data_IF_733948318027
#
_entry.id   IF_733948318027
#
_cell.length_a   1.000
_cell.length_b   1.000
_cell.length_c   1.000
_cell.angle_alpha   90.00
_cell.angle_beta   90.00
_cell.angle_gamma   90.00
#
_symmetry.space_group_name_H-M   'P 1'
#
loop_
_entity.id
_entity.type
_entity.pdbx_description
1 polymer ?
#
# COMPACT_ATOMS: atom_id res chain seq x y z
N UNK A 1 18.27 -10.51 -24.16
CA UNK A 1 19.57 -9.23 -23.53
C UNK A 1 19.00 -8.53 -22.61
N UNK A 2 19.71 -8.40 -21.56
CA UNK A 2 19.04 -7.17 -20.45
C UNK A 2 19.15 -6.00 -21.18
N UNK A 3 17.75 -5.15 -21.00
CA UNK A 3 18.27 -3.58 -21.29
C UNK A 3 18.32 -2.72 -20.24
N UNK A 4 19.72 -2.74 -20.41
CA UNK A 4 20.18 -1.66 -19.60
C UNK A 4 20.23 -0.33 -19.85
N UNK A 5 19.83 0.79 -19.09
CA UNK A 5 19.59 2.11 -19.29
C UNK A 5 20.56 2.83 -17.89
N UNK A 6 21.80 3.04 -18.94
CA UNK A 6 22.84 4.10 -18.15
C UNK A 6 22.26 5.16 -17.51
N UNK A 7 22.92 5.37 -16.49
CA UNK A 7 22.02 6.93 -15.65
C UNK A 7 23.31 7.20 -14.59
N UNK A 8 23.41 8.78 -14.99
CA UNK A 8 24.71 9.74 -14.13
C UNK A 8 23.39 10.06 -13.31
N UNK A 9 23.23 10.27 -11.98
CA UNK A 9 21.80 10.66 -11.19
C UNK A 9 22.83 12.33 -10.70
N UNK A 10 23.45 12.74 -11.03
CA UNK A 10 23.59 14.23 -11.04
C UNK A 10 23.42 15.22 -13.06
N UNK A 11 23.35 14.50 -13.69
CA UNK A 11 22.39 14.83 -15.04
C UNK A 11 21.16 14.80 -15.15
N UNK A 12 20.27 15.76 -15.12
CA UNK A 12 18.85 15.52 -14.94
C UNK A 12 18.43 15.21 -16.48
N UNK A 13 19.32 14.97 -16.99
CA UNK A 13 19.04 14.21 -18.80
C UNK A 13 18.67 12.92 -18.58
N UNK A 14 19.93 12.09 -17.76
CA UNK A 14 19.64 10.99 -17.80
C UNK A 14 18.69 9.82 -16.58
N UNK A 15 18.42 11.18 -15.66
CA UNK A 15 16.70 10.85 -15.14
C UNK A 15 15.72 11.11 -15.89
N UNK A 16 15.31 11.86 -16.67
CA UNK A 16 14.46 11.60 -17.34
C UNK A 16 14.62 10.66 -18.21
N UNK A 17 15.40 10.95 -19.14
CA UNK A 17 15.63 9.37 -19.45
C UNK A 17 15.32 8.37 -18.92
N UNK A 18 15.48 7.78 -17.62
CA UNK A 18 15.17 6.74 -17.08
C UNK A 18 13.65 6.67 -16.91
N UNK A 19 13.14 7.81 -16.46
CA UNK A 19 11.58 8.54 -16.22
C UNK A 19 11.24 7.65 -17.42
N UNK A 20 11.29 7.94 -18.43
CA UNK A 20 10.41 7.99 -19.91
C UNK A 20 10.78 6.20 -19.58
N UNK A 21 11.87 6.09 -19.72
CA UNK A 21 11.86 4.03 -19.94
C UNK A 21 11.05 3.63 -19.20
N UNK A 22 10.98 3.50 -17.52
CA UNK A 22 10.25 3.51 -16.34
C UNK A 22 8.51 3.69 -16.96
N UNK A 23 8.37 4.45 -17.52
CA UNK A 23 6.92 5.00 -18.34
C UNK A 23 6.55 4.14 -19.45
N UNK A 24 7.63 4.03 -20.38
CA UNK A 24 7.40 2.67 -20.95
C UNK A 24 7.28 1.45 -20.72
N UNK A 25 7.71 0.92 -19.71
CA UNK A 25 7.85 -0.37 -19.21
C UNK A 25 6.61 -0.40 -18.15
N UNK A 26 5.90 0.71 -17.31
CA UNK A 26 5.13 0.20 -16.34
C UNK A 26 3.45 0.00 -16.99
N UNK A 27 3.61 0.39 -18.79
CA UNK A 27 2.56 0.40 -19.56
C UNK A 27 2.28 -0.97 -20.65
N UNK A 28 4.17 -1.53 -20.01
CA UNK A 28 3.61 -3.15 -20.81
C UNK A 28 2.60 -3.72 -19.95
N UNK A 29 1.13 -4.45 -20.82
CA UNK A 29 0.55 -5.18 -20.48
C UNK A 29 0.90 -6.92 -20.09
N UNK A 30 1.36 -6.98 -20.49
CA UNK A 30 2.18 -8.47 -20.22
C UNK A 30 3.21 -8.34 -18.64
N UNK A 31 3.77 -7.04 -18.66
CA UNK A 31 4.45 -7.48 -17.09
C UNK A 31 3.80 -6.47 -16.29
N UNK A 32 2.61 -5.79 -16.37
CA UNK A 32 1.44 -5.06 -15.76
C UNK A 32 0.09 -5.35 -15.73
N UNK A 33 -0.54 -6.44 -16.27
CA UNK A 33 -1.93 -6.82 -16.69
C UNK A 33 -2.98 -5.91 -16.00
N UNK A 34 -2.71 -5.53 -14.77
CA UNK A 34 -4.01 -4.90 -14.18
C UNK A 34 -3.81 -2.85 -14.92
N UNK A 35 -2.98 -2.78 -15.45
CA UNK A 35 -3.12 -1.35 -16.47
C UNK A 35 -4.39 -1.12 -17.38
N UNK A 36 -4.54 -2.48 -17.91
CA UNK A 36 -5.53 -2.56 -18.82
C UNK A 36 -6.78 -2.90 -17.87
N UNK A 37 -6.80 -3.07 -16.81
CA UNK A 37 -7.82 -3.43 -15.44
C UNK A 37 -8.98 -2.77 -15.87
N UNK A 38 -10.37 -2.56 -16.64
CA UNK A 38 -11.32 -1.87 -15.87
C UNK A 38 -11.72 -2.26 -14.67
N UNK A 39 -11.70 -1.15 -13.81
CA UNK A 39 -12.44 -1.71 -11.77
C UNK A 39 -13.53 -0.70 -12.00
N UNK A 40 -14.31 -1.76 -11.03
CA UNK A 40 -15.84 -1.10 -11.13
C UNK A 40 -15.58 -0.02 -10.14
N UNK A 41 -16.86 1.58 -10.39
CA UNK A 41 -16.53 2.53 -9.55
C UNK A 41 -16.18 2.48 -8.42
N UNK A 42 -16.84 1.18 -7.65
CA UNK A 42 -16.79 1.37 -6.41
C UNK A 42 -15.22 1.09 -5.95
N UNK A 43 -14.18 0.66 -5.99
CA UNK A 43 -13.28 0.58 -6.53
C UNK A 43 -12.16 1.75 -5.79
N UNK A 44 -12.66 2.66 -6.83
CA UNK A 44 -11.84 4.03 -7.07
C UNK A 44 -12.32 4.62 -5.79
N UNK A 45 -13.64 4.61 -5.58
CA UNK A 45 -14.71 5.14 -4.52
C UNK A 45 -14.00 4.41 -2.94
N UNK A 46 -13.87 3.24 -2.80
CA UNK A 46 -13.39 3.13 -1.56
C UNK A 46 -11.80 3.48 -0.96
N UNK A 47 -10.87 3.09 -2.49
CA UNK A 47 -9.23 4.17 -2.63
C UNK A 47 -9.64 5.27 -1.92
N UNK A 48 -10.14 6.43 -2.39
CA UNK A 48 -10.41 7.69 -2.67
C UNK A 48 -10.89 7.85 -0.82
N UNK A 49 -11.94 7.59 -0.53
CA UNK A 49 -12.13 7.51 0.88
C UNK A 49 -11.15 6.33 2.27
N UNK A 50 -10.23 5.57 2.29
CA UNK A 50 -9.53 4.96 2.64
C UNK A 50 -8.31 6.10 2.77
N UNK A 51 -7.96 6.60 1.63
CA UNK A 51 -6.88 7.82 1.37
C UNK A 51 -7.38 8.82 2.71
N UNK A 52 -8.09 9.36 2.56
CA UNK A 52 -9.16 9.99 3.56
C UNK A 52 -9.24 10.22 4.91
N UNK A 53 -9.48 8.94 4.60
CA UNK A 53 -9.18 8.19 6.60
C UNK A 53 -7.72 8.17 7.07
N UNK A 54 -7.22 7.72 6.51
CA UNK A 54 -5.60 7.64 6.52
C UNK A 54 -5.00 8.76 6.52
N UNK A 55 -5.31 10.28 6.35
CA UNK A 55 -4.98 11.04 6.66
C UNK A 55 -5.61 12.15 7.86
N UNK A 56 -6.88 11.59 8.24
CA UNK A 56 -7.41 12.14 9.65
C UNK A 56 -6.89 11.69 10.56
N UNK A 57 -6.69 12.56 11.43
CA UNK A 57 -5.72 13.14 12.65
C UNK A 57 -6.41 11.40 14.24
N UNK A 58 -7.48 10.86 13.88
CA UNK A 58 -8.00 9.53 13.98
C UNK A 58 -6.77 8.31 13.70
N UNK A 59 -5.81 8.88 12.58
CA UNK A 59 -5.14 7.37 11.88
C UNK A 59 -3.64 8.06 12.51
N UNK A 60 -3.40 9.07 13.23
CA UNK A 60 -2.10 9.60 13.66
C UNK A 60 -1.46 8.60 14.52
N UNK A 61 -1.71 7.46 15.12
CA UNK A 61 -0.75 7.08 16.24
C UNK A 61 -0.47 5.79 15.88
N UNK A 62 -1.22 4.82 14.93
CA UNK A 62 -0.63 3.85 14.69
C UNK A 62 -0.80 3.31 13.01
N UNK A 63 -1.35 3.75 12.89
CA UNK A 63 -1.76 3.60 10.67
C UNK A 63 -2.56 2.27 10.86
N UNK A 64 -3.55 1.49 11.51
CA UNK A 64 -4.27 0.50 11.38
C UNK A 64 -5.59 0.98 11.80
N UNK A 65 -6.75 0.03 11.19
CA UNK A 65 -8.02 -0.38 11.59
C UNK A 65 -8.28 -1.17 11.77
N UNK A 66 -9.32 -1.63 12.51
CA UNK A 66 -10.59 -2.84 12.60
C UNK A 66 -11.12 -2.63 11.50
N UNK A 67 -11.51 -4.04 10.79
CA UNK A 67 -11.93 -4.06 9.70
C UNK A 67 -13.27 -3.67 9.92
N UNK A 68 -14.28 -4.59 10.73
CA UNK A 68 -15.80 -3.62 11.04
C UNK A 68 -15.78 -2.12 11.01
N UNK A 69 -15.03 -1.54 12.21
CA UNK A 69 -14.56 -0.05 12.27
C UNK A 69 -14.70 0.37 10.95
N UNK A 70 -13.77 -0.11 10.22
CA UNK A 70 -12.96 0.61 8.82
C UNK A 70 -14.69 0.61 7.97
N UNK A 71 -15.22 -0.97 7.72
CA UNK A 71 -16.47 -0.67 6.61
C UNK A 71 -17.59 -0.15 7.66
N UNK A 72 -18.09 0.53 8.88
CA UNK A 72 -18.50 1.23 9.17
C UNK A 72 -18.21 2.86 9.02
N UNK A 73 -16.76 3.23 9.23
CA UNK A 73 -16.67 4.69 8.83
C UNK A 73 -16.85 4.98 6.65
N UNK A 74 -16.38 3.93 6.13
CA UNK A 74 -16.98 4.04 4.65
C UNK A 74 -18.26 3.70 4.37
N UNK A 75 -19.36 3.53 5.29
CA UNK A 75 -20.13 2.77 5.11
C UNK A 75 -21.62 4.46 4.99
N UNK A 76 -20.61 5.31 6.12
CA UNK A 76 -20.93 6.53 6.62
C UNK A 76 -21.41 7.95 5.19
N UNK A 77 -20.15 7.09 3.98
CA UNK A 77 -20.23 7.94 2.81
C UNK A 77 -21.79 7.49 1.94
N UNK A 78 -22.11 8.63 1.59
CA UNK A 78 -23.55 8.33 0.82
C UNK A 78 -23.33 7.42 -0.21
N UNK A 79 -21.93 7.60 -0.49
CA UNK A 79 -22.02 6.60 -2.04
C UNK A 79 -21.28 5.69 -2.14
N UNK A 80 -21.15 5.02 -0.90
CA UNK A 80 -20.86 3.67 -0.19
C UNK A 80 -21.51 3.64 0.85
N UNK A 81 -22.92 3.49 1.31
CA UNK A 81 -23.87 3.04 1.96
C UNK A 81 -24.13 2.11 2.00
N UNK A 82 -24.42 1.23 0.68
CA UNK A 82 -24.53 -0.21 0.29
C UNK A 82 -23.39 -0.76 0.67
N UNK A 83 -21.78 -0.74 0.42
CA UNK A 83 -20.76 -1.44 1.18
C UNK A 83 -21.16 -2.58 1.71
N UNK A 84 -21.14 -4.07 1.23
CA UNK A 84 -20.93 -5.00 1.89
C UNK A 84 -19.53 -5.31 2.61
N UNK A 85 -19.65 -6.25 3.50
CA UNK A 85 -18.47 -6.60 4.00
C UNK A 85 -17.81 -7.58 2.93
N UNK A 86 -18.31 -8.64 2.46
CA UNK A 86 -17.78 -9.36 1.08
C UNK A 86 -17.02 -8.53 0.42
N UNK A 87 -17.40 -7.81 -0.48
CA UNK A 87 -17.24 -6.59 -1.71
C UNK A 87 -15.75 -5.78 -0.94
N UNK A 88 -15.83 -5.34 0.69
CA UNK A 88 -14.64 -4.29 0.94
C UNK A 88 -13.52 -5.12 1.44
N UNK A 89 -14.11 -6.85 1.37
CA UNK A 89 -12.58 -7.71 1.78
C UNK A 89 -11.99 -7.66 -0.20
N UNK A 90 -12.76 -8.32 -0.98
CA UNK A 90 -12.45 -8.01 -2.37
C UNK A 90 -11.34 -6.55 -3.12
N UNK A 91 -12.24 -6.07 -2.46
CA UNK A 91 -11.27 -4.20 -3.05
C UNK A 91 -9.96 -4.54 -1.89
N UNK A 92 -9.83 -4.49 -0.25
CA UNK A 92 -8.95 -4.94 0.33
C UNK A 92 -7.86 -5.58 -0.50
N UNK A 93 -8.32 -6.73 -0.76
CA UNK A 93 -7.29 -7.61 -1.45
C UNK A 93 -6.60 -6.91 -2.52
N UNK A 94 -7.07 -6.46 -3.23
CA UNK A 94 -6.84 -5.53 -4.26
C UNK A 94 -5.89 -4.40 -3.89
N UNK A 95 -6.39 -3.69 -3.15
CA UNK A 95 -5.34 -2.05 -2.52
C UNK A 95 -4.53 -3.45 -1.59
N UNK A 96 -4.10 -4.16 -1.40
CA UNK A 96 -2.84 -4.99 -0.72
C UNK A 96 -2.36 -5.33 -1.95
N UNK A 97 -2.71 -5.97 -2.77
CA UNK A 97 -1.63 -6.56 -3.87
C UNK A 97 -0.88 -5.26 -4.83
N UNK A 98 -1.44 -4.37 -4.80
CA UNK A 98 -1.03 -2.81 -4.90
C UNK A 98 -0.54 -1.99 -4.16
N UNK A 99 -0.11 -2.38 -3.06
CA UNK A 99 0.88 -1.88 -1.90
C UNK A 99 0.03 -0.46 -0.81
N UNK A 100 -0.98 -0.26 -1.28
CA UNK A 100 -2.00 1.20 -1.08
C UNK A 100 -2.29 0.93 0.41
N UNK A 101 -2.35 -0.60 0.93
CA UNK A 101 -2.83 -1.27 2.37
C UNK A 101 -1.98 -1.78 2.24
N UNK A 102 -1.80 -2.31 4.15
CA UNK A 102 -1.30 -3.72 3.93
C UNK A 102 -2.33 -4.45 4.62
N UNK A 103 -3.28 -5.83 4.38
CA UNK A 103 -3.92 -7.17 5.22
C UNK A 103 -3.81 -8.02 5.35
N UNK A 104 -3.89 -9.11 6.34
CA UNK A 104 -3.16 -10.69 6.56
C UNK A 104 -3.90 -10.84 6.99
N UNK A 105 -5.15 -10.83 5.64
CA UNK A 105 -6.10 -12.05 5.39
C UNK A 105 -5.96 -13.42 6.32
N UNK A 106 -4.82 -14.03 5.90
CA UNK A 106 -4.08 -15.32 6.49
C UNK A 106 -3.94 -15.52 7.71
N UNK A 107 -3.28 -14.37 8.59
CA UNK A 107 -2.56 -14.21 10.27
C UNK A 107 -4.35 -14.27 11.15
N UNK A 108 -4.40 -15.27 11.50
CA UNK A 108 -5.96 -14.66 12.53
C UNK A 108 -6.28 -13.95 13.35
N UNK A 109 -4.84 -13.75 13.86
CA UNK A 109 -4.71 -12.61 14.85
C UNK A 109 -4.97 -11.10 14.05
N UNK A 110 -4.40 -10.89 13.47
CA UNK A 110 -4.53 -9.83 12.09
C UNK A 110 -5.50 -9.76 11.22
N UNK A 111 -6.39 -10.62 10.81
CA UNK A 111 -7.20 -11.13 9.92
C UNK A 111 -8.38 -9.83 9.85
N UNK A 112 -8.78 -9.50 11.32
CA UNK A 112 -9.37 -7.89 11.15
C UNK A 112 -8.39 -6.81 11.50
N UNK A 113 -7.64 -6.45 11.27
CA UNK A 113 -6.62 -5.47 11.13
C UNK A 113 -5.96 -5.18 10.02
N UNK A 114 -6.91 -3.57 9.54
CA UNK A 114 -5.96 -3.22 8.26
C UNK A 114 -5.51 -2.25 8.38
N UNK A 115 -3.67 -2.73 7.82
CA UNK A 115 -2.89 -1.43 7.55
C UNK A 115 -3.24 -0.68 6.36
N UNK A 116 -3.81 1.02 6.62
CA UNK A 116 -3.80 1.83 5.88
C UNK A 116 -2.58 2.90 5.62
N UNK A 117 -1.96 2.55 6.99
CA UNK A 117 -0.40 3.41 6.33
C UNK A 117 0.47 2.37 6.29
N UNK A 118 0.98 1.41 5.40
CA UNK A 118 1.63 0.84 5.03
C UNK A 118 3.67 0.62 5.71
N UNK A 119 3.48 1.87 5.38
CA UNK A 119 4.84 2.95 6.00
C UNK A 119 5.26 2.52 7.68
N UNK A 120 3.92 2.94 8.47
CA UNK A 120 3.43 1.60 9.89
C UNK A 120 4.35 1.04 10.27
N UNK A 121 4.52 -0.20 9.33
CA UNK A 121 4.83 -1.30 9.68
C UNK A 121 6.19 -1.62 9.20
N UNK A 122 6.56 -0.89 7.92
CA UNK A 122 8.05 -1.34 7.54
C UNK A 122 8.92 -0.19 8.59
N UNK A 123 7.72 0.39 9.12
CA UNK A 123 8.88 1.74 10.05
C UNK A 123 9.11 0.63 11.58
N UNK A 124 8.39 0.38 12.15
CA UNK A 124 8.10 -0.55 13.00
C UNK A 124 9.35 -1.89 12.58
N UNK A 125 9.33 -2.71 11.66
CA UNK A 125 10.23 -3.62 11.23
C UNK A 125 11.37 -3.32 11.17
N UNK A 126 11.68 -1.78 10.41
CA UNK A 126 13.10 -1.22 10.60
C UNK A 126 14.10 -0.99 11.51
N UNK A 127 12.94 -0.49 12.63
CA UNK A 127 13.19 -0.47 14.48
C UNK A 127 13.33 -1.87 15.03
N UNK A 128 12.70 -2.73 14.84
CA UNK A 128 13.24 -4.18 15.93
C UNK A 128 14.00 -4.77 15.36
N UNK A 129 14.07 -4.64 13.90
CA UNK A 129 15.18 -5.12 13.30
C UNK A 129 16.78 -4.47 13.85
N UNK A 130 17.02 -3.57 13.65
CA UNK A 130 18.06 -2.20 14.10
C UNK A 130 18.36 -2.19 15.93
N UNK A 131 17.36 -2.49 16.41
CA UNK A 131 17.69 -2.44 17.77
C UNK A 131 18.09 -3.81 18.12
N UNK A 132 18.05 -5.07 17.36
CA UNK A 132 18.81 -6.16 17.33
C UNK A 132 19.79 -6.66 17.20
N UNK A 133 20.53 -5.83 15.74
CA UNK A 133 21.50 -5.48 15.37
C UNK A 133 22.34 -4.75 16.42
N UNK A 134 21.98 -3.71 16.88
CA UNK A 134 22.89 -2.68 18.02
C UNK A 134 23.30 -3.58 19.47
N UNK A 135 22.19 -4.45 19.38
CA UNK A 135 22.38 -5.43 20.43
C UNK A 135 23.54 -6.74 20.57
N UNK A 136 23.84 -7.01 18.95
CA UNK A 136 24.44 -8.11 18.56
C UNK A 136 26.00 -7.25 18.20
N UNK A 137 25.85 -6.07 17.66
CA UNK A 137 27.36 -5.67 18.21
C UNK A 137 27.87 -5.28 19.40
N UNK A 138 26.64 -4.75 20.50
CA UNK A 138 27.48 -4.41 21.49
C UNK A 138 27.90 -5.86 22.33
N UNK A 139 27.68 -6.67 22.30
CA UNK A 139 27.63 -7.96 22.61
C UNK A 139 28.96 -8.70 22.22
N UNK A 140 29.66 -8.80 20.88
CA UNK A 140 31.00 -8.64 20.38
C UNK A 140 31.89 -7.87 19.84
N UNK A 141 31.24 -6.56 20.90
CA UNK A 141 32.72 -5.29 21.12
C UNK A 141 33.35 -5.69 22.71
#
# INVERSE_FOLDING_TARGET
ILNLVPVNCTDRRDIKKLEAVILEHVRNEELFPEVVRVLPPVYRQVEAAIVDVAQSEEMADHGMMDLQYLLSKLSHREHLANLGRELLQDILRYLHRIGLVIWYEEIEHLENTVFLQPTFLITMFKLLVRYRLVQQLESIS
#
